data_IF_390367183087
#
_entry.id   IF_390367183087
#
_cell.length_a   1.000
_cell.length_b   1.000
_cell.length_c   1.000
_cell.angle_alpha   90.00
_cell.angle_beta   90.00
_cell.angle_gamma   90.00
#
_symmetry.space_group_name_H-M   'P 1'
#
loop_
_entity.id
_entity.type
_entity.pdbx_description
1 polymer ?
#
# COMPACT_ATOMS: atom_id res chain seq x y z
N UNK A 1 -53.69 63.72 20.33
CA UNK A 1 -53.59 64.23 18.99
C UNK A 1 -51.88 62.94 19.21
N UNK A 2 -51.72 62.37 18.60
CA UNK A 2 -50.08 61.62 18.23
C UNK A 2 -50.09 61.78 17.24
N UNK A 3 -48.69 62.65 17.33
CA UNK A 3 -47.49 61.30 16.49
C UNK A 3 -45.80 62.00 16.44
N UNK A 4 -45.40 61.74 17.55
CA UNK A 4 -43.78 62.14 17.22
C UNK A 4 -43.03 61.58 16.05
N UNK A 5 -42.13 62.31 15.41
CA UNK A 5 -41.21 62.24 14.36
C UNK A 5 -40.22 62.49 14.92
N UNK A 6 -39.44 61.25 14.65
CA UNK A 6 -38.28 61.36 14.78
C UNK A 6 -37.03 61.49 13.29
N UNK A 7 -36.60 62.55 13.66
CA UNK A 7 -35.71 62.86 12.09
C UNK A 7 -34.80 61.08 11.50
N UNK A 8 -34.61 61.36 10.44
CA UNK A 8 -33.57 60.42 10.06
C UNK A 8 -32.67 60.38 10.09
N UNK A 9 -31.59 59.48 10.62
CA UNK A 9 -29.87 59.76 10.25
C UNK A 9 -29.45 59.40 9.40
N UNK A 10 -28.69 60.14 8.53
CA UNK A 10 -28.04 59.86 6.53
C UNK A 10 -27.55 58.69 7.28
N UNK A 11 -27.63 57.60 5.95
CA UNK A 11 -26.88 56.47 6.05
C UNK A 11 -25.38 56.42 5.76
N UNK A 12 -24.38 56.14 7.07
CA UNK A 12 -22.82 56.82 6.75
C UNK A 12 -22.79 55.46 5.18
N UNK A 13 -21.60 56.66 4.67
CA UNK A 13 -20.94 55.13 3.52
C UNK A 13 -20.80 54.68 4.17
N UNK A 14 -21.08 53.05 3.65
CA UNK A 14 -20.22 51.87 4.82
C UNK A 14 -18.79 52.23 3.89
N UNK A 15 -18.01 52.95 4.59
CA UNK A 15 -16.29 52.33 3.92
C UNK A 15 -16.06 51.07 4.47
N UNK A 16 -15.98 50.12 3.93
CA UNK A 16 -15.25 48.38 3.86
C UNK A 16 -13.86 48.78 4.19
N UNK A 17 -13.90 48.31 5.05
CA UNK A 17 -12.09 48.60 5.44
C UNK A 17 -11.85 47.08 4.48
N UNK A 18 -10.71 47.73 3.81
CA UNK A 18 -10.24 47.08 3.01
C UNK A 18 -9.53 45.94 4.50
N UNK A 19 -10.43 45.13 4.48
CA UNK A 19 -9.48 43.24 5.30
C UNK A 19 -7.77 43.35 4.00
N UNK A 20 -7.16 43.54 3.57
CA UNK A 20 -6.19 42.77 3.63
C UNK A 20 -6.67 41.38 4.29
N UNK A 21 -6.74 40.47 3.23
CA UNK A 21 -6.78 38.77 3.39
C UNK A 21 -5.64 38.53 4.19
N UNK A 22 -5.15 38.34 5.12
CA UNK A 22 -3.95 37.77 5.26
C UNK A 22 -4.23 36.11 5.16
N UNK A 23 -3.60 35.79 3.93
CA UNK A 23 -3.87 34.39 3.50
C UNK A 23 -2.72 33.97 4.40
N UNK A 24 -3.09 33.36 5.51
CA UNK A 24 -2.74 32.61 7.05
C UNK A 24 -2.43 31.41 6.13
N UNK A 25 -2.05 30.94 5.17
CA UNK A 25 -1.47 29.96 4.91
C UNK A 25 -1.43 28.90 6.37
N UNK A 26 -2.52 28.14 7.16
CA UNK A 26 -2.31 27.64 8.11
C UNK A 26 -1.24 26.45 7.36
N UNK A 27 -0.29 26.61 6.93
CA UNK A 27 0.13 24.49 6.90
C UNK A 27 0.10 23.82 8.43
N UNK A 28 -1.39 23.22 8.15
CA UNK A 28 -1.29 22.22 8.96
C UNK A 28 0.16 21.11 8.29
N UNK A 29 0.40 20.83 9.44
CA UNK A 29 1.26 19.51 8.98
C UNK A 29 0.98 18.74 7.75
N UNK A 30 0.84 17.83 7.02
CA UNK A 30 0.08 17.10 6.16
C UNK A 30 0.40 15.46 7.12
N UNK A 31 -1.10 15.55 7.30
CA UNK A 31 -1.67 14.39 8.22
C UNK A 31 -0.51 12.98 7.81
N UNK A 32 -0.30 12.62 8.76
CA UNK A 32 0.30 11.37 8.18
C UNK A 32 -0.71 10.14 7.43
N UNK A 33 -0.79 10.43 6.63
CA UNK A 33 -2.18 9.53 6.26
C UNK A 33 -1.99 8.05 6.83
N UNK A 34 -2.93 7.87 7.63
CA UNK A 34 -2.65 6.49 8.26
C UNK A 34 -4.00 5.71 7.21
N UNK A 35 -2.62 4.36 7.02
CA UNK A 35 -3.56 3.30 6.19
C UNK A 35 -4.26 2.54 6.87
N UNK A 36 -5.22 1.88 6.20
CA UNK A 36 -6.69 1.09 7.28
C UNK A 36 -6.62 0.03 6.75
N UNK A 37 -6.50 -1.50 6.90
CA UNK A 37 -6.36 -2.51 6.17
C UNK A 37 -7.81 -2.88 6.29
N UNK A 38 -8.76 -3.52 5.34
CA UNK A 38 -10.05 -3.76 4.71
C UNK A 38 -10.24 -4.62 6.14
N UNK A 39 -9.81 -5.40 6.78
CA UNK A 39 -10.31 -6.11 8.30
C UNK A 39 -10.43 -4.99 9.62
N UNK A 40 -9.36 -4.09 9.32
CA UNK A 40 -9.30 -2.79 10.79
C UNK A 40 -10.42 -2.22 10.23
N UNK A 41 -10.81 -1.96 9.28
CA UNK A 41 -12.33 -0.83 8.64
C UNK A 41 -13.29 -1.57 9.18
N UNK A 42 -13.44 -2.88 8.74
CA UNK A 42 -14.57 -4.05 8.85
C UNK A 42 -14.89 -3.85 10.59
N UNK A 43 -13.82 -4.85 11.35
CA UNK A 43 -14.12 -4.53 12.84
C UNK A 43 -14.50 -3.25 13.41
N UNK A 44 -13.85 -2.45 13.01
CA UNK A 44 -14.72 -0.84 13.46
C UNK A 44 -15.70 -0.80 13.32
N UNK A 45 -17.03 -0.81 11.96
CA UNK A 45 -17.95 -0.55 11.11
C UNK A 45 -18.62 -1.40 12.23
N UNK A 46 -18.48 -2.99 12.83
CA UNK A 46 -19.62 -3.72 13.29
C UNK A 46 -19.23 -3.33 15.03
N UNK A 47 -17.87 -3.26 15.47
CA UNK A 47 -18.12 -2.03 16.76
C UNK A 47 -19.05 -0.67 16.60
N UNK A 48 -18.97 -0.35 16.01
CA UNK A 48 -20.16 0.82 15.80
C UNK A 48 -21.53 0.77 15.61
N UNK A 49 -21.71 0.03 14.94
CA UNK A 49 -23.32 -1.14 14.80
C UNK A 49 -23.58 -1.59 16.07
N UNK A 50 -22.64 -2.17 16.90
CA UNK A 50 -23.12 -2.69 17.88
C UNK A 50 -23.07 -1.73 19.37
N UNK A 51 -22.89 -0.47 19.12
CA UNK A 51 -23.17 0.25 20.19
C UNK A 51 -24.31 1.47 20.20
N UNK A 52 -25.14 0.86 19.46
CA UNK A 52 -26.37 1.21 19.62
C UNK A 52 -26.62 3.06 19.09
N UNK A 53 -27.71 3.45 19.47
CA UNK A 53 -27.93 5.09 19.30
C UNK A 53 -27.19 6.08 20.53
N UNK A 54 -26.80 5.11 21.60
CA UNK A 54 -26.18 6.21 22.35
C UNK A 54 -24.66 7.19 22.15
N UNK A 55 -23.66 6.34 21.30
CA UNK A 55 -22.83 6.86 20.67
C UNK A 55 -22.99 8.11 19.21
N UNK A 56 -22.84 9.31 19.55
CA UNK A 56 -22.32 9.89 18.47
C UNK A 56 -21.38 9.62 17.51
N UNK A 57 -21.03 9.58 16.20
CA UNK A 57 -20.32 9.20 15.36
C UNK A 57 -18.87 9.81 15.74
N UNK A 58 -18.82 10.89 16.07
CA UNK A 58 -18.05 11.82 16.78
C UNK A 58 -17.01 11.22 17.75
N UNK A 59 -18.09 10.94 18.77
CA UNK A 59 -17.44 10.29 19.97
C UNK A 59 -16.59 8.79 19.87
N UNK A 60 -17.26 8.13 18.87
CA UNK A 60 -16.44 6.70 18.24
C UNK A 60 -15.39 7.36 17.96
N UNK A 61 -14.90 7.83 16.71
CA UNK A 61 -14.28 8.65 16.26
C UNK A 61 -12.74 8.91 16.82
N UNK A 62 -13.13 9.91 18.23
CA UNK A 62 -12.13 10.04 19.48
C UNK A 62 -11.59 9.04 19.95
N UNK A 63 -12.50 7.71 19.98
CA UNK A 63 -12.41 6.51 20.91
C UNK A 63 -11.14 6.20 20.14
N UNK A 64 -11.57 5.71 18.99
CA UNK A 64 -10.82 4.85 18.04
C UNK A 64 -9.77 5.72 17.36
N UNK A 65 -9.53 6.91 17.76
CA UNK A 65 -8.68 7.74 17.04
C UNK A 65 -8.58 7.90 16.01
N UNK A 66 -9.82 7.97 15.15
CA UNK A 66 -10.04 8.04 13.56
C UNK A 66 -10.61 9.12 12.96
N UNK A 67 -10.20 10.00 12.29
CA UNK A 67 -10.89 11.43 11.68
C UNK A 67 -11.83 11.40 11.50
N UNK A 68 -13.33 11.75 12.00
CA UNK A 68 -14.83 11.80 12.03
C UNK A 68 -14.96 11.84 10.00
N UNK A 69 -14.23 12.77 9.76
CA UNK A 69 -14.13 12.59 7.74
C UNK A 69 -13.79 11.26 7.15
N UNK A 70 -12.79 10.48 7.85
CA UNK A 70 -12.98 9.13 6.78
C UNK A 70 -13.73 8.13 7.68
N UNK A 71 -14.42 8.35 9.18
CA UNK A 71 -15.30 7.31 9.18
C UNK A 71 -16.74 7.22 8.72
N UNK A 72 -17.06 8.49 8.15
CA UNK A 72 -18.09 8.89 7.65
C UNK A 72 -18.02 8.51 6.19
N UNK A 73 -16.97 9.11 5.47
CA UNK A 73 -16.40 8.09 4.44
C UNK A 73 -16.94 6.29 4.33
N UNK A 74 -16.63 5.54 5.35
CA UNK A 74 -16.54 4.32 5.21
C UNK A 74 -18.23 4.21 5.59
N UNK A 75 -18.78 4.87 6.46
CA UNK A 75 -20.58 4.76 6.97
C UNK A 75 -21.07 4.75 5.36
N UNK A 76 -20.79 5.42 4.59
CA UNK A 76 -21.41 6.11 3.19
C UNK A 76 -21.44 4.41 2.48
N UNK A 77 -19.71 3.79 2.72
CA UNK A 77 -19.41 2.42 1.93
C UNK A 77 -19.94 1.96 2.84
N UNK A 78 -21.03 1.16 3.55
CA UNK A 78 -20.46 0.49 4.46
C UNK A 78 -20.57 -1.02 4.31
N UNK A 79 -21.83 -1.34 3.14
CA UNK A 79 -22.20 -2.52 2.02
C UNK A 79 -20.81 -2.83 1.15
N UNK A 80 -19.96 -2.06 0.60
CA UNK A 80 -18.67 -2.86 -0.05
C UNK A 80 -17.83 -2.71 1.12
N UNK A 81 -17.64 -2.37 2.30
CA UNK A 81 -16.61 -2.72 3.40
C UNK A 81 -17.06 -4.09 4.01
N UNK A 82 -18.27 -4.66 4.39
CA UNK A 82 -18.81 -5.67 5.04
C UNK A 82 -18.86 -6.72 3.74
N UNK A 83 -19.02 -6.54 2.79
CA UNK A 83 -19.29 -7.57 1.39
C UNK A 83 -17.96 -7.61 0.71
N UNK A 84 -16.50 -6.60 1.01
CA UNK A 84 -15.47 -7.29 0.30
C UNK A 84 -14.75 -8.36 1.20
N UNK A 85 -14.45 -9.56 0.57
CA UNK A 85 -13.86 -10.77 1.51
C UNK A 85 -12.59 -9.76 1.58
N UNK A 86 -12.25 -10.23 3.23
CA UNK A 86 -10.36 -10.14 3.15
C UNK A 86 -9.40 -10.69 2.37
N UNK A 87 -9.23 -10.00 1.80
CA UNK A 87 -7.78 -10.34 0.97
C UNK A 87 -6.65 -10.44 2.03
N UNK A 88 -6.76 -11.77 2.20
CA UNK A 88 -5.26 -12.00 2.83
C UNK A 88 -4.33 -11.25 2.30
N UNK A 89 -3.53 -9.97 2.99
CA UNK A 89 -2.69 -10.24 2.94
C UNK A 89 -1.86 -11.77 3.00
N UNK A 90 -2.39 -12.69 1.37
CA UNK A 90 -0.83 -13.56 1.09
C UNK A 90 -0.02 -12.65 0.68
N UNK A 91 0.96 -12.79 2.34
CA UNK A 91 2.78 -12.59 1.81
C UNK A 91 2.45 -14.72 1.67
N UNK A 92 2.60 -15.30 0.05
CA UNK A 92 2.79 -15.78 -0.48
C UNK A 92 4.16 -16.16 -0.38
N UNK A 93 4.42 -16.75 0.54
CA UNK A 93 5.82 -17.44 1.27
C UNK A 93 5.32 -19.02 -0.49
N UNK A 94 3.90 -19.21 -0.65
CA UNK A 94 4.02 -19.89 -1.44
C UNK A 94 3.71 -20.01 -3.31
N UNK A 95 4.79 -19.17 -3.79
CA UNK A 95 4.91 -19.02 -4.83
C UNK A 95 4.44 -18.46 -5.72
N UNK A 96 4.53 -17.13 -6.09
CA UNK A 96 4.62 -16.28 -7.12
C UNK A 96 6.14 -16.51 -7.99
N UNK A 97 6.70 -17.99 -8.34
CA UNK A 97 7.73 -18.29 -9.19
C UNK A 97 6.72 -19.47 -9.90
N UNK A 98 7.10 -19.81 -10.98
CA UNK A 98 6.81 -20.92 -11.78
C UNK A 98 7.71 -21.98 -10.81
N UNK A 99 7.31 -22.92 -10.45
CA UNK A 99 8.11 -24.19 -9.53
C UNK A 99 8.30 -25.03 -10.66
N UNK A 100 9.36 -24.76 -11.67
CA UNK A 100 10.13 -25.76 -12.71
C UNK A 100 10.72 -26.33 -11.73
N UNK A 101 10.29 -27.32 -11.36
CA UNK A 101 10.86 -28.99 -10.97
C UNK A 101 11.72 -29.02 -12.28
N UNK A 102 12.76 -28.47 -12.03
CA UNK A 102 14.13 -29.12 -12.79
C UNK A 102 14.67 -30.22 -12.84
N UNK A 103 14.30 -30.87 -13.29
CA UNK A 103 14.94 -32.44 -13.17
C UNK A 103 16.62 -32.60 -12.58
N UNK A 104 17.40 -31.67 -12.83
CA UNK A 104 18.69 -31.79 -11.91
C UNK A 104 18.68 -31.15 -10.99
N UNK A 105 17.88 -30.75 -10.44
CA UNK A 105 17.62 -29.83 -8.65
C UNK A 105 18.29 -30.40 -7.79
N UNK A 106 18.39 -32.24 -7.42
CA UNK A 106 18.79 -32.86 -6.74
C UNK A 106 20.90 -32.69 -7.07
N UNK A 107 21.31 -32.85 -8.11
CA UNK A 107 22.32 -32.69 -7.93
C UNK A 107 23.30 -31.32 -8.36
N UNK A 108 22.46 -30.40 -8.43
CA UNK A 108 22.59 -28.88 -8.23
C UNK A 108 23.21 -28.27 -7.35
N UNK A 109 21.81 -28.91 -5.95
CA UNK A 109 21.95 -28.60 -4.81
C UNK A 109 23.37 -29.75 -4.10
N UNK A 110 23.52 -30.48 -4.33
CA UNK A 110 25.05 -31.78 -4.04
C UNK A 110 26.27 -30.98 -4.13
N UNK A 111 26.30 -29.86 -5.90
CA UNK A 111 27.18 -29.56 -6.30
C UNK A 111 27.19 -28.39 -5.23
N UNK A 112 26.20 -27.52 -4.92
CA UNK A 112 26.16 -26.12 -4.14
C UNK A 112 26.75 -26.47 -2.75
N UNK A 113 26.35 -27.63 -1.96
CA UNK A 113 27.18 -28.27 -0.75
C UNK A 113 28.48 -28.48 -0.93
N UNK A 114 28.71 -28.91 -1.74
CA UNK A 114 30.50 -29.34 -2.20
C UNK A 114 31.60 -27.92 -2.37
N UNK A 115 30.95 -27.14 -3.46
CA UNK A 115 31.29 -25.70 -3.28
C UNK A 115 31.30 -24.66 -1.53
N UNK A 116 30.51 -25.44 -0.96
CA UNK A 116 30.09 -24.41 0.23
C UNK A 116 31.41 -24.96 1.35
N UNK A 117 32.11 -26.01 1.00
CA UNK A 117 32.98 -26.96 1.57
C UNK A 117 34.52 -26.43 1.65
N UNK A 118 34.46 -25.72 0.11
CA UNK A 118 35.83 -25.40 -0.34
C UNK A 118 35.67 -24.17 -0.32
N UNK A 119 34.83 -23.02 -0.61
CA UNK A 119 34.81 -22.22 -0.68
C UNK A 119 33.66 -21.24 0.19
N UNK A 120 33.95 -20.14 0.81
CA UNK A 120 32.88 -19.15 1.80
C UNK A 120 31.86 -18.56 1.13
N UNK A 121 31.86 -18.61 -0.05
CA UNK A 121 30.95 -17.47 -1.10
C UNK A 121 30.53 -18.39 -2.64
N UNK A 122 29.05 -19.16 -2.05
CA UNK A 122 28.72 -19.76 -3.74
C UNK A 122 28.29 -18.61 -4.83
N UNK A 123 28.81 -18.49 -5.66
CA UNK A 123 28.73 -17.34 -7.01
C UNK A 123 28.12 -18.24 -7.71
N UNK A 124 27.50 -17.24 -8.67
CA UNK A 124 26.42 -17.46 -9.59
C UNK A 124 27.06 -18.05 -11.20
N UNK A 125 28.40 -17.62 -10.92
CA UNK A 125 29.74 -17.87 -11.78
C UNK A 125 30.00 -19.71 -11.99
N UNK A 126 29.96 -20.19 -10.44
CA UNK A 126 29.69 -21.27 -9.90
C UNK A 126 29.23 -22.29 -10.29
N UNK A 127 28.04 -21.72 -9.96
CA UNK A 127 27.12 -22.44 -10.76
C UNK A 127 26.89 -22.74 -12.66
N UNK A 128 27.29 -21.61 -12.72
CA UNK A 128 27.37 -21.60 -14.39
C UNK A 128 28.18 -22.45 -15.50
N UNK A 129 29.38 -22.60 -14.42
CA UNK A 129 30.53 -23.73 -14.58
C UNK A 129 30.22 -24.80 -13.97
N UNK A 130 29.30 -25.39 -13.49
CA UNK A 130 28.61 -26.49 -13.30
C UNK A 130 28.10 -27.01 -14.55
N UNK A 131 27.13 -25.95 -14.94
CA UNK A 131 25.51 -25.86 -15.51
C UNK A 131 26.09 -26.56 -16.90
N UNK A 132 27.45 -26.01 -17.35
CA UNK A 132 28.09 -25.80 -18.93
C UNK A 132 28.14 -27.34 -19.29
N UNK A 133 28.93 -28.13 -18.45
CA UNK A 133 29.09 -29.76 -18.95
C UNK A 133 28.06 -30.34 -18.28
N UNK A 134 27.33 -30.31 -17.18
CA UNK A 134 26.12 -31.46 -16.51
C UNK A 134 25.14 -30.80 -17.95
N UNK A 135 24.65 -30.05 -18.41
CA UNK A 135 23.40 -29.43 -18.20
C UNK A 135 23.14 -29.02 -19.82
N UNK A 136 24.13 -28.93 -20.25
CA UNK A 136 24.19 -28.54 -21.62
C UNK A 136 22.97 -28.91 -22.95
N UNK A 137 22.22 -29.55 -23.02
CA UNK A 137 20.73 -29.50 -23.28
C UNK A 137 19.77 -28.37 -22.87
N UNK A 138 19.63 -28.21 -21.74
CA UNK A 138 18.94 -27.15 -20.96
C UNK A 138 19.43 -26.04 -20.65
N UNK A 139 20.82 -25.69 -21.61
CA UNK A 139 21.30 -24.72 -21.36
C UNK A 139 21.03 -23.81 -22.88
N UNK A 140 21.15 -24.59 -23.36
CA UNK A 140 20.43 -24.39 -25.22
C UNK A 140 19.13 -23.83 -25.12
N UNK A 141 18.38 -25.00 -24.69
CA UNK A 141 16.75 -24.43 -24.82
C UNK A 141 16.81 -23.07 -24.03
N UNK A 142 16.94 -23.10 -22.63
CA UNK A 142 17.15 -21.33 -22.32
C UNK A 142 17.49 -20.63 -23.03
N UNK A 143 18.65 -20.57 -23.55
CA UNK A 143 19.44 -19.20 -24.54
C UNK A 143 18.38 -19.22 -26.01
N UNK A 144 17.90 -20.88 -26.20
CA UNK A 144 16.97 -20.89 -27.92
C UNK A 144 15.66 -19.24 -27.48
N UNK A 145 15.01 -19.85 -26.27
CA UNK A 145 14.36 -19.05 -26.11
C UNK A 145 14.46 -17.28 -25.63
N UNK A 146 15.54 -16.75 -25.99
CA UNK A 146 15.71 -15.66 -25.69
C UNK A 146 15.90 -14.95 -27.24
N UNK A 147 15.87 -13.42 -27.00
CA UNK A 147 16.04 -12.86 -28.05
C UNK A 147 17.57 -12.28 -28.59
N UNK A 148 18.18 -12.54 -27.59
CA UNK A 148 19.76 -12.13 -27.93
C UNK A 148 20.58 -13.37 -26.57
N UNK A 149 21.24 -14.11 -27.16
CA UNK A 149 21.83 -15.19 -26.47
C UNK A 149 23.15 -14.89 -25.61
N UNK A 150 24.05 -13.75 -26.22
CA UNK A 150 25.20 -13.56 -25.76
C UNK A 150 24.65 -12.62 -24.43
N UNK A 151 23.45 -11.82 -24.38
CA UNK A 151 23.33 -11.11 -23.41
C UNK A 151 22.39 -11.70 -22.15
N UNK A 152 22.04 -12.91 -22.73
CA UNK A 152 21.12 -13.89 -21.88
C UNK A 152 22.07 -14.76 -21.40
N UNK A 153 23.50 -14.94 -21.80
CA UNK A 153 24.16 -15.50 -20.98
C UNK A 153 25.09 -15.04 -20.10
N UNK A 154 25.61 -13.88 -20.91
CA UNK A 154 26.21 -12.84 -19.63
C UNK A 154 25.34 -12.37 -18.21
N UNK A 155 23.99 -12.15 -19.02
CA UNK A 155 22.82 -12.22 -17.78
C UNK A 155 22.78 -13.03 -16.78
N UNK A 156 23.54 -15.01 -17.04
CA UNK A 156 23.64 -15.93 -15.62
C UNK A 156 25.33 -15.52 -14.86
N UNK A 157 25.64 -14.61 -15.49
CA UNK A 157 27.37 -14.60 -14.94
C UNK A 157 26.67 -13.75 -14.02
N UNK A 158 26.30 -12.43 -13.61
CA UNK A 158 25.84 -11.18 -13.02
C UNK A 158 26.15 -10.09 -13.41
#
# INVERSE_FOLDING_TARGET
>A
MPEGTQPQRPLAPRCKPLLKLYNVQHYFPKEKQQQYCIGRIQTLLRKHSDLGPCCSDGQFARQEHIPIATLRGWLKRKHEYLESVKRGSNTTLDGHGQLESVSFGADLVKFKDSVRDIEKLLTTANVVTWLTPHQQPWLNAYLDGKLDQDRAYKGLLG
#
